data_IF_420770423377
#
_entry.id   IF_420770423377
#
_cell.length_a   1.000
_cell.length_b   1.000
_cell.length_c   1.000
_cell.angle_alpha   90.00
_cell.angle_beta   90.00
_cell.angle_gamma   90.00
#
_symmetry.space_group_name_H-M   'P 1'
#
loop_
_entity.id
_entity.type
_entity.pdbx_description
1 polymer ?
#
# COMPACT_ATOMS: atom_id res chain seq x y z
N UNK A 1 26.01 25.11 -10.62
CA UNK A 1 24.97 24.96 -9.17
C UNK A 1 23.77 24.25 -9.10
N UNK A 2 22.79 25.42 -9.42
CA UNK A 2 21.68 24.67 -9.63
C UNK A 2 21.32 23.01 -9.90
N UNK A 3 22.27 22.67 -10.90
CA UNK A 3 22.53 21.07 -11.70
C UNK A 3 22.66 20.14 -10.30
N UNK A 4 23.56 20.52 -9.40
CA UNK A 4 24.44 20.07 -8.16
C UNK A 4 22.97 19.56 -7.05
N UNK A 5 22.49 21.01 -6.84
CA UNK A 5 21.52 20.73 -5.66
C UNK A 5 20.13 20.32 -5.94
N UNK A 6 20.09 20.29 -7.58
CA UNK A 6 18.86 19.09 -7.70
C UNK A 6 19.26 17.81 -7.49
N UNK A 7 20.64 17.58 -8.07
CA UNK A 7 20.90 15.87 -8.04
C UNK A 7 21.11 15.43 -6.80
N UNK A 8 21.21 16.44 -5.56
CA UNK A 8 21.63 15.48 -4.20
C UNK A 8 19.70 15.61 -3.71
N UNK A 9 19.04 16.77 -3.94
CA UNK A 9 17.75 16.32 -3.48
C UNK A 9 17.08 15.35 -4.29
N UNK A 10 16.81 14.35 -5.43
CA UNK A 10 16.76 13.40 -5.83
C UNK A 10 17.42 12.15 -5.41
N UNK A 11 18.32 12.15 -5.02
CA UNK A 11 19.52 11.14 -4.11
C UNK A 11 18.59 11.12 -3.05
N UNK A 12 18.58 11.59 -2.63
CA UNK A 12 17.99 11.93 -0.63
C UNK A 12 16.34 11.25 -1.12
N UNK A 13 15.74 11.38 -2.07
CA UNK A 13 14.12 11.49 -2.07
C UNK A 13 14.31 9.64 -2.59
N UNK A 14 15.38 9.41 -3.62
CA UNK A 14 15.29 7.63 -3.86
C UNK A 14 15.52 6.97 -2.37
N UNK A 15 16.44 7.39 -2.04
CA UNK A 15 17.28 7.05 -0.86
C UNK A 15 15.95 6.68 0.79
N UNK A 16 14.94 7.97 0.27
CA UNK A 16 13.77 7.55 1.61
C UNK A 16 12.61 6.39 0.95
N UNK A 17 12.50 6.41 -0.62
CA UNK A 17 11.87 5.80 -1.51
C UNK A 17 12.11 4.04 -0.85
N UNK A 18 13.30 4.18 -1.24
CA UNK A 18 13.97 2.73 -0.90
C UNK A 18 13.71 2.34 0.67
N UNK A 19 13.94 3.04 1.63
CA UNK A 19 13.36 2.91 2.70
C UNK A 19 12.20 2.50 3.20
N UNK A 20 11.34 3.53 2.89
CA UNK A 20 10.00 2.61 2.58
C UNK A 20 9.84 2.06 2.05
N UNK A 21 9.90 1.38 1.15
CA UNK A 21 9.42 0.25 0.22
C UNK A 21 10.49 -0.97 1.30
N UNK A 22 11.35 -1.01 1.58
CA UNK A 22 11.96 -2.13 2.49
C UNK A 22 11.11 -2.37 3.54
N UNK A 23 10.81 -1.37 4.34
CA UNK A 23 10.16 -0.76 5.84
C UNK A 23 8.81 -2.02 5.12
N UNK A 24 7.75 -1.01 4.09
CA UNK A 24 6.66 -1.79 3.04
C UNK A 24 6.75 -3.26 3.23
N UNK A 25 7.77 -4.01 2.68
CA UNK A 25 7.95 -5.08 2.72
C UNK A 25 8.40 -6.35 3.47
N UNK A 26 8.47 -5.34 4.91
CA UNK A 26 9.12 -5.98 6.22
C UNK A 26 7.84 -6.45 6.83
N UNK A 27 7.26 -4.92 6.82
CA UNK A 27 5.63 -5.50 7.23
C UNK A 27 4.47 -6.36 6.34
N UNK A 28 4.63 -6.54 5.17
CA UNK A 28 4.27 -7.35 4.07
C UNK A 28 4.50 -9.20 4.34
N UNK A 29 5.88 -9.02 5.18
CA UNK A 29 6.06 -10.04 5.40
C UNK A 29 6.15 -10.49 6.86
N UNK A 30 5.73 -9.54 7.77
CA UNK A 30 5.49 -10.10 8.96
C UNK A 30 3.87 -10.43 8.88
N UNK A 31 3.22 -9.61 7.76
CA UNK A 31 1.74 -10.18 7.83
C UNK A 31 1.36 -11.50 7.34
N UNK A 32 2.41 -12.00 6.50
CA UNK A 32 2.39 -13.29 5.93
C UNK A 32 2.62 -14.16 7.35
N UNK A 33 3.42 -13.90 7.94
CA UNK A 33 4.04 -15.05 8.92
C UNK A 33 2.56 -14.95 9.94
N UNK A 34 1.93 -13.89 9.88
CA UNK A 34 0.42 -14.38 11.01
C UNK A 34 -0.52 -15.00 10.23
N UNK A 35 -0.68 -16.29 10.82
CA UNK A 35 -1.47 -17.33 10.17
C UNK A 35 -3.36 -16.89 10.61
N UNK A 36 -3.55 -16.10 10.14
CA UNK A 36 -4.58 -15.31 10.73
C UNK A 36 -5.80 -15.64 9.79
N UNK A 37 -6.87 -16.74 9.52
CA UNK A 37 -7.77 -17.19 8.17
C UNK A 37 -8.61 -16.55 8.61
N UNK A 38 -9.21 -15.71 8.44
CA UNK A 38 -10.59 -15.24 8.51
C UNK A 38 -11.64 -15.87 7.36
N UNK A 39 -11.56 -17.11 7.22
CA UNK A 39 -12.13 -17.84 6.47
C UNK A 39 -12.73 -17.21 4.89
N UNK A 40 -12.20 -16.06 4.89
CA UNK A 40 -12.37 -15.37 3.31
C UNK A 40 -10.74 -15.46 2.75
N UNK A 41 -10.35 -16.00 1.34
CA UNK A 41 -8.92 -16.15 0.87
C UNK A 41 -9.25 -14.17 0.56
N UNK A 42 -7.85 -14.07 1.10
CA UNK A 42 -7.01 -12.75 0.85
C UNK A 42 -7.24 -11.47 1.84
N UNK A 43 -7.81 -12.01 2.50
CA UNK A 43 -8.27 -10.70 3.97
C UNK A 43 -6.59 -11.34 4.65
N UNK A 44 -6.40 -9.94 5.18
CA UNK A 44 -5.00 -9.78 5.80
C UNK A 44 -5.53 -8.78 6.76
N UNK A 45 -4.24 -8.34 7.55
CA UNK A 45 -4.28 -7.80 9.21
C UNK A 45 -4.52 -5.86 8.54
N UNK A 46 -4.04 -6.09 7.63
CA UNK A 46 -3.93 -4.92 6.94
C UNK A 46 -2.48 -3.94 7.42
N UNK A 47 -1.37 -4.94 8.05
CA UNK A 47 -0.30 -3.75 8.33
C UNK A 47 0.65 -3.32 7.47
N UNK A 48 0.48 -3.98 6.05
CA UNK A 48 1.19 -2.82 5.23
C UNK A 48 0.43 -1.84 4.75
N UNK A 49 -0.57 -1.83 4.90
CA UNK A 49 -1.94 -0.77 4.30
C UNK A 49 -1.34 0.44 5.49
N UNK A 50 -0.84 0.12 6.62
CA UNK A 50 -0.74 1.65 7.09
C UNK A 50 0.43 1.80 6.86
N UNK A 51 1.26 1.37 6.24
CA UNK A 51 2.95 1.30 5.62
C UNK A 51 2.69 2.67 4.31
N UNK A 52 1.12 1.91 3.90
CA UNK A 52 0.92 2.65 2.72
C UNK A 52 0.10 4.07 3.42
N UNK A 53 -0.87 4.30 4.52
CA UNK A 53 -1.00 5.64 4.87
C UNK A 53 0.04 6.21 5.29
N UNK A 54 1.45 5.82 6.03
CA UNK A 54 2.53 6.87 6.43
C UNK A 54 2.98 7.07 5.46
N UNK A 55 2.90 6.56 3.86
CA UNK A 55 3.76 7.21 3.09
C UNK A 55 3.04 8.04 2.21
N UNK A 56 1.51 8.04 2.33
CA UNK A 56 0.53 9.22 1.45
C UNK A 56 0.84 10.26 2.42
N UNK A 57 1.64 10.50 3.58
CA UNK A 57 1.69 11.28 4.00
C UNK A 57 2.99 12.42 3.76
N UNK A 58 4.27 11.46 3.81
CA UNK A 58 5.24 11.47 4.06
C UNK A 58 6.00 11.37 2.25
N UNK A 59 5.02 11.14 1.13
CA UNK A 59 5.74 10.97 -0.36
C UNK A 59 4.73 11.42 -0.93
N UNK A 60 5.14 12.13 -2.53
CA UNK A 60 4.17 12.36 -3.64
C UNK A 60 3.45 10.92 -3.66
N UNK A 61 2.14 11.65 -4.20
CA UNK A 61 0.95 10.29 -4.56
C UNK A 61 1.37 9.45 -5.39
N UNK A 62 2.37 9.77 -6.63
CA UNK A 62 3.09 9.00 -7.77
C UNK A 62 3.94 7.96 -6.96
N UNK A 63 5.09 8.42 -5.84
CA UNK A 63 5.42 7.45 -4.87
C UNK A 63 4.73 6.56 -4.49
N UNK A 64 3.90 6.77 -3.78
CA UNK A 64 2.78 6.05 -2.94
C UNK A 64 2.26 4.85 -3.50
N UNK A 65 1.71 5.19 -4.92
CA UNK A 65 0.97 4.20 -5.64
C UNK A 65 2.23 3.17 -6.17
N UNK A 66 3.39 3.78 -6.65
CA UNK A 66 4.46 3.12 -6.95
C UNK A 66 4.60 1.93 -5.84
N UNK A 67 5.46 2.37 -4.89
CA UNK A 67 5.29 1.61 -3.48
C UNK A 67 4.73 0.72 -3.80
N UNK A 68 2.97 0.98 -3.19
CA UNK A 68 2.13 -0.01 -3.05
C UNK A 68 2.14 -0.98 -4.27
N UNK A 69 2.17 -0.90 -5.67
CA UNK A 69 2.26 -1.93 -6.85
C UNK A 69 3.47 -2.41 -6.73
N UNK A 70 4.61 -1.80 -6.41
CA UNK A 70 5.89 -2.87 -6.00
C UNK A 70 6.11 -3.47 -4.98
N UNK A 71 5.60 -3.31 -3.47
CA UNK A 71 5.09 -3.90 -3.15
C UNK A 71 4.39 -4.96 -2.89
N UNK A 72 3.74 -4.90 -3.28
CA UNK A 72 2.34 -6.12 -3.58
C UNK A 72 3.27 -6.96 -4.51
N UNK A 73 4.23 -6.92 -5.51
CA UNK A 73 4.01 -7.33 -6.71
C UNK A 73 5.52 -8.23 -6.03
N UNK A 74 6.49 -7.60 -5.12
CA UNK A 74 7.00 -8.32 -4.36
C UNK A 74 6.69 -9.10 -3.36
N UNK A 75 6.18 -8.52 -2.44
CA UNK A 75 5.82 -9.58 -1.70
C UNK A 75 4.74 -11.08 -1.85
N UNK A 76 4.09 -11.13 -3.21
CA UNK A 76 3.42 -11.44 -3.44
C UNK A 76 4.27 -12.59 -4.35
N UNK A 77 5.40 -12.09 -5.30
CA UNK A 77 5.66 -13.47 -5.73
C UNK A 77 7.02 -13.94 -4.87
N UNK A 78 7.48 -13.55 -3.90
CA UNK A 78 8.49 -13.98 -2.85
C UNK A 78 7.65 -14.81 -1.71
N UNK A 79 6.29 -14.48 -1.10
CA UNK A 79 5.59 -15.06 -0.03
C UNK A 79 3.89 -15.39 -0.60
N UNK A 80 3.69 -14.83 -1.50
CA UNK A 80 1.96 -15.07 -2.27
C UNK A 80 2.16 -16.00 -3.37
N UNK A 81 0.89 -16.08 -3.84
CA UNK A 81 0.06 -16.91 -4.80
C UNK A 81 -0.49 -15.92 -6.02
N UNK A 82 -0.38 -16.40 -6.98
CA UNK A 82 -1.02 -15.23 -8.21
C UNK A 82 -2.32 -14.95 -7.47
N UNK A 83 -3.49 -15.57 -7.20
CA UNK A 83 -4.56 -14.87 -6.41
C UNK A 83 -4.24 -13.50 -5.51
N UNK A 84 -3.33 -14.23 -4.72
CA UNK A 84 -2.94 -13.08 -3.94
C UNK A 84 -2.50 -11.49 -4.20
N UNK A 85 -1.82 -11.75 -5.26
CA UNK A 85 -1.21 -10.48 -6.08
C UNK A 85 -2.28 -9.49 -6.56
N UNK A 86 -3.46 -10.60 -7.56
CA UNK A 86 -4.63 -9.86 -8.15
C UNK A 86 -5.33 -9.24 -6.90
N UNK A 87 -5.83 -9.85 -5.61
CA UNK A 87 -6.63 -9.78 -4.98
C UNK A 87 -5.82 -8.27 -3.76
N UNK A 88 -4.61 -8.38 -4.04
CA UNK A 88 -3.96 -6.91 -3.30
C UNK A 88 -4.39 -6.20 -4.20
N UNK A 89 -3.80 -6.52 -5.25
CA UNK A 89 -3.41 -5.48 -6.51
C UNK A 89 -4.85 -4.50 -6.23
N UNK A 90 -5.92 -5.16 -6.65
CA UNK A 90 -6.84 -4.31 -6.64
C UNK A 90 -7.66 -3.57 -5.35
N UNK A 91 -7.45 -4.66 -4.23
CA UNK A 91 -7.54 -3.62 -2.64
C UNK A 91 -7.10 -2.67 -2.15
N UNK A 92 -5.25 -2.79 -3.17
CA UNK A 92 -4.42 -1.62 -2.41
C UNK A 92 -4.40 -0.39 -3.11
N UNK A 93 -5.08 -0.68 -4.74
CA UNK A 93 -5.38 0.87 -5.49
C UNK A 93 -6.38 1.07 -5.29
N UNK A 94 -7.58 0.32 -4.94
CA UNK A 94 -9.34 1.28 -4.61
C UNK A 94 -8.80 1.50 -2.96
N UNK A 95 -8.02 1.20 -2.55
CA UNK A 95 -7.74 1.70 -1.03
C UNK A 95 -7.04 2.93 -0.99
N UNK A 96 -6.05 3.37 -2.10
CA UNK A 96 -4.94 4.25 -2.26
C UNK A 96 -6.22 5.66 -2.88
N UNK A 97 -6.56 4.83 -3.73
CA UNK A 97 -7.81 6.44 -5.12
C UNK A 97 -8.31 6.91 -3.46
N UNK A 98 -9.58 5.41 -2.58
CA UNK A 98 -10.02 6.63 -1.47
C UNK A 98 -9.27 7.41 -0.84
N UNK A 99 -8.27 6.91 0.02
CA UNK A 99 -7.15 7.87 0.57
C UNK A 99 -6.92 8.87 -0.01
N UNK A 100 -6.50 8.96 -1.20
CA UNK A 100 -6.29 10.36 -1.94
C UNK A 100 -6.99 11.40 -1.82
N UNK A 101 -8.21 10.87 -2.58
CA UNK A 101 -9.67 11.59 -2.64
C UNK A 101 -9.85 12.13 -1.12
N UNK A 102 -9.69 11.52 -0.66
CA UNK A 102 -10.61 11.71 1.01
C UNK A 102 -9.27 12.99 1.60
N UNK A 103 -7.75 12.31 1.65
CA UNK A 103 -6.62 13.51 1.99
C UNK A 103 -6.85 15.13 0.89
N UNK A 104 -7.31 15.29 -0.34
CA UNK A 104 -8.10 16.31 -1.09
C UNK A 104 -9.41 17.19 -0.29
N UNK A 105 -9.84 16.38 0.23
CA UNK A 105 -11.00 17.11 0.88
C UNK A 105 -10.98 17.98 2.43
N UNK A 106 -9.79 17.87 2.47
CA UNK A 106 -9.46 18.53 4.01
C UNK A 106 -9.71 18.78 5.41
N UNK A 107 -11.78 17.61 4.95
CA UNK A 107 -11.95 17.64 6.50
C UNK A 107 -12.09 16.42 7.32
N UNK A 108 -10.52 15.43 6.80
CA UNK A 108 -10.41 14.25 7.52
C UNK A 108 -9.24 14.30 8.09
N UNK A 109 -9.41 13.30 9.38
CA UNK A 109 -8.17 13.06 10.22
C UNK A 109 -7.41 12.09 9.48
N UNK A 110 -5.89 11.92 10.04
CA UNK A 110 -5.52 10.78 9.46
C UNK A 110 -5.74 9.67 9.75
N UNK A 111 -6.80 9.65 11.19
CA UNK A 111 -7.32 8.05 11.36
C UNK A 111 -8.55 7.92 10.35
N UNK A 112 -9.54 8.85 10.34
CA UNK A 112 -10.42 8.67 9.36
C UNK A 112 -10.02 7.97 7.62
N UNK A 113 -9.04 9.00 7.60
CA UNK A 113 -8.12 8.34 6.33
C UNK A 113 -8.21 6.94 5.99
N UNK A 114 -7.08 6.70 7.18
CA UNK A 114 -6.50 5.47 7.30
C UNK A 114 -7.74 4.00 7.55
N UNK A 115 -8.73 4.14 8.46
CA UNK A 115 -10.35 3.62 8.37
C UNK A 115 -10.64 3.17 7.00
N UNK A 116 -10.98 4.28 6.53
CA UNK A 116 -11.51 4.35 5.15
C UNK A 116 -10.25 3.58 3.88
N UNK A 117 -9.43 4.03 4.12
CA UNK A 117 -8.19 2.87 3.31
C UNK A 117 -8.62 1.67 3.46
N UNK A 118 -8.45 1.24 5.06
CA UNK A 118 -8.71 0.00 5.24
C UNK A 118 -9.91 -0.81 5.19
N UNK A 119 -11.03 -0.11 5.17
CA UNK A 119 -12.54 -0.54 4.68
C UNK A 119 -12.51 -0.57 2.88
N UNK A 120 -12.02 -0.28 2.12
CA UNK A 120 -12.13 0.21 1.06
C UNK A 120 -11.28 -1.04 0.66
N UNK A 121 -9.83 -1.31 1.35
CA UNK A 121 -8.89 -2.42 0.41
C UNK A 121 -9.44 -3.67 1.12
N UNK A 122 -10.39 -3.51 2.30
CA UNK A 122 -10.77 -5.48 1.85
C UNK A 122 -12.23 -5.10 0.72
N UNK A 123 -13.10 -4.10 0.74
CA UNK A 123 -14.13 -3.77 -0.86
C UNK A 123 -13.66 -4.78 -1.67
N UNK A 124 -12.52 -4.20 -1.86
CA UNK A 124 -11.60 -4.30 -3.62
C UNK A 124 -11.02 -5.63 -3.68
N UNK A 125 -10.89 -6.33 -2.52
CA UNK A 125 -10.44 -7.43 -2.27
C UNK A 125 -11.94 -8.73 -2.47
N UNK A 126 -12.41 -8.58 -2.07
CA UNK A 126 -13.84 -8.83 -1.90
C UNK A 126 -14.97 -8.90 -3.10
N UNK A 127 -14.49 -7.61 -3.87
CA UNK A 127 -14.70 -7.39 -5.18
C UNK A 127 -14.62 -8.69 -6.31
N UNK A 128 -13.03 -8.62 -5.97
CA UNK A 128 -12.58 -9.32 -6.98
C UNK A 128 -12.23 -10.62 -6.78
N UNK A 129 -13.00 -11.43 -5.43
CA UNK A 129 -13.65 -12.11 -4.72
C UNK A 129 -14.73 -13.11 -5.43
N UNK A 130 -15.56 -12.14 -5.71
CA UNK A 130 -16.85 -12.20 -6.55
C UNK A 130 -17.08 -12.55 -8.03
N UNK A 131 -15.70 -11.97 -8.61
CA UNK A 131 -15.35 -11.94 -9.92
C UNK A 131 -15.15 -13.39 -10.10
N UNK A 132 -14.13 -13.77 -9.26
CA UNK A 132 -13.10 -14.84 -9.69
C UNK A 132 -13.43 -16.26 -9.11
N UNK A 133 -14.47 -15.93 -8.36
CA UNK A 133 -15.57 -17.30 -7.68
C UNK A 133 -16.73 -17.30 -7.58
#
# INVERSE_FOLDING_TARGET
MQWQIRRDIVKNRVAYFGVFTALALIFSYVETLIPINFGIPGVKLGLANLVIVIALYKMKLTEVYLLSVVRVLLSGFIFGNYFSIIYSLAGGLLSLTVMALLKKSKGFSVMGISVAGGVFHNVGQLIVAMLVV
#
